data_IF_365285625741
#
_entry.id   IF_365285625741
#
_cell.length_a   1.000
_cell.length_b   1.000
_cell.length_c   1.000
_cell.angle_alpha   90.00
_cell.angle_beta   90.00
_cell.angle_gamma   90.00
#
_symmetry.space_group_name_H-M   'P 1'
#
loop_
_entity.id
_entity.type
_entity.pdbx_description
1 polymer ?
#
# COMPACT_ATOMS: atom_id res chain seq x y z
N UNK A 1 -0.04 -22.56 5.12
CA UNK A 1 0.21 -22.15 3.77
C UNK A 1 0.65 -20.33 4.41
N UNK A 2 1.56 -19.75 3.80
CA UNK A 2 1.71 -18.20 4.45
C UNK A 2 0.29 -17.42 3.33
N UNK A 3 -0.02 -16.27 4.21
CA UNK A 3 -1.09 -15.80 3.58
C UNK A 3 -0.89 -14.49 2.85
N UNK A 4 0.55 -14.25 2.92
CA UNK A 4 1.40 -13.46 2.21
C UNK A 4 1.75 -14.08 1.08
N UNK A 5 1.82 -13.88 -0.16
CA UNK A 5 2.54 -14.59 -1.60
C UNK A 5 3.16 -12.67 -1.93
N UNK A 6 4.22 -12.95 -2.98
CA UNK A 6 4.92 -12.01 -3.45
C UNK A 6 5.56 -11.86 -4.91
N UNK A 7 5.34 -11.26 -5.59
CA UNK A 7 6.24 -11.22 -6.82
C UNK A 7 7.34 -10.17 -6.96
N UNK A 8 8.29 -10.48 -8.01
CA UNK A 8 9.46 -9.28 -7.69
C UNK A 8 9.43 -9.02 -9.50
N UNK A 9 9.84 -7.44 -9.38
CA UNK A 9 9.94 -6.86 -11.02
C UNK A 9 11.43 -6.25 -10.89
N UNK A 10 11.58 -6.18 -11.55
CA UNK A 10 13.18 -5.99 -11.62
C UNK A 10 13.40 -4.19 -13.19
N UNK A 11 14.10 -3.65 -12.57
CA UNK A 11 14.24 -2.49 -13.20
C UNK A 11 14.59 -2.64 -14.39
N UNK A 12 14.00 -1.90 -15.71
CA UNK A 12 14.31 -1.82 -16.58
C UNK A 12 14.22 -0.40 -17.61
N UNK A 13 15.61 -0.51 -18.44
CA UNK A 13 15.92 1.01 -18.97
C UNK A 13 14.69 1.49 -20.16
N UNK A 14 15.14 2.68 -20.51
CA UNK A 14 14.20 2.81 -21.18
C UNK A 14 14.29 2.81 -22.75
N UNK A 15 15.46 2.07 -23.05
CA UNK A 15 16.00 1.71 -24.30
C UNK A 15 14.95 0.25 -24.77
N UNK A 16 15.64 -0.65 -23.37
CA UNK A 16 14.68 -1.74 -23.17
C UNK A 16 13.31 -2.21 -23.35
N UNK A 17 12.46 -1.34 -22.63
CA UNK A 17 11.34 -0.55 -22.63
C UNK A 17 10.24 -0.59 -24.01
N UNK A 18 11.34 0.18 -25.11
CA UNK A 18 10.69 0.85 -25.87
C UNK A 18 10.79 -0.57 -26.89
N UNK A 19 11.48 -1.43 -26.94
CA UNK A 19 11.25 -2.78 -27.75
C UNK A 19 10.54 -4.15 -27.31
N UNK A 20 9.68 -3.69 -26.16
CA UNK A 20 8.58 -4.22 -25.82
C UNK A 20 7.08 -4.15 -26.64
N UNK A 21 6.79 -5.62 -27.13
CA UNK A 21 5.60 -5.72 -27.17
C UNK A 21 4.68 -5.27 -26.24
N UNK A 22 2.78 -5.47 -26.23
CA UNK A 22 1.89 -5.46 -25.31
C UNK A 22 2.15 -6.41 -24.17
N UNK A 23 2.20 -7.65 -24.48
CA UNK A 23 2.42 -8.81 -23.50
C UNK A 23 3.88 -8.54 -22.55
N UNK A 24 5.14 -8.04 -22.86
CA UNK A 24 6.22 -7.95 -22.37
C UNK A 24 5.65 -6.29 -21.47
N UNK A 25 4.75 -5.24 -21.27
CA UNK A 25 5.06 -4.21 -21.08
C UNK A 25 4.04 -4.94 -19.90
N UNK A 26 3.23 -5.86 -20.29
CA UNK A 26 1.95 -6.20 -19.08
C UNK A 26 2.81 -6.82 -17.57
N UNK A 27 3.63 -7.85 -18.49
CA UNK A 27 4.28 -8.53 -17.54
C UNK A 27 5.60 -7.66 -16.71
N UNK A 28 5.78 -6.80 -17.08
CA UNK A 28 6.90 -6.02 -16.45
C UNK A 28 6.48 -4.86 -15.40
N UNK A 29 4.90 -4.09 -15.84
CA UNK A 29 4.97 -3.02 -15.02
C UNK A 29 3.29 -3.12 -15.00
N UNK A 30 2.63 -4.33 -15.19
CA UNK A 30 1.26 -4.06 -14.71
C UNK A 30 1.50 -5.00 -13.19
N UNK A 31 0.32 -4.92 -12.69
CA UNK A 31 -0.09 -5.99 -11.14
C UNK A 31 -1.56 -6.16 -11.35
N UNK A 32 -1.94 -6.53 -11.76
CA UNK A 32 -3.55 -7.37 -11.70
C UNK A 32 -4.36 -8.05 -11.12
N UNK A 33 -3.15 -8.33 -9.83
CA UNK A 33 -3.43 -9.35 -9.00
C UNK A 33 -3.32 -8.34 -7.52
N UNK A 34 -3.80 -7.33 -7.34
CA UNK A 34 -3.70 -6.76 -6.20
C UNK A 34 -4.20 -6.98 -4.94
N UNK A 35 -5.66 -7.11 -5.33
CA UNK A 35 -6.94 -7.84 -4.14
C UNK A 35 -7.25 -9.17 -4.26
N UNK A 36 -6.72 -10.32 -3.31
CA UNK A 36 -6.64 -11.35 -3.57
C UNK A 36 -7.71 -12.06 -2.46
N UNK A 37 -8.83 -12.65 -2.49
CA UNK A 37 -9.47 -12.90 -1.15
C UNK A 37 -8.59 -13.71 -0.41
N UNK A 38 -9.00 -13.17 1.38
CA UNK A 38 -7.90 -13.83 2.12
C UNK A 38 -6.51 -14.02 2.31
N UNK A 39 -6.37 -12.75 1.09
CA UNK A 39 -4.88 -13.13 1.44
C UNK A 39 -3.39 -11.73 0.96
N UNK A 40 -2.78 -11.43 1.08
CA UNK A 40 -1.88 -10.66 0.98
C UNK A 40 -1.06 -10.42 -0.19
N UNK A 41 -1.30 -9.94 -1.04
CA UNK A 41 -0.66 -9.63 -2.44
C UNK A 41 0.72 -8.58 -2.71
N UNK A 42 1.92 -9.06 -2.85
CA UNK A 42 2.96 -8.06 -2.75
C UNK A 42 3.46 -7.84 -4.03
N UNK A 43 3.79 -6.95 -4.60
CA UNK A 43 5.04 -6.89 -5.67
C UNK A 43 6.56 -6.02 -5.08
N UNK A 44 7.20 -6.78 -5.01
CA UNK A 44 8.73 -5.88 -4.93
C UNK A 44 9.47 -5.84 -6.11
N UNK A 45 9.47 -4.12 -6.01
CA UNK A 45 9.88 -3.39 -7.52
C UNK A 45 11.57 -2.98 -7.11
N UNK A 46 12.31 -3.47 -7.78
CA UNK A 46 13.82 -2.57 -8.03
C UNK A 46 13.93 -1.08 -8.00
N UNK A 47 12.73 -0.67 -8.55
CA UNK A 47 12.66 0.84 -8.61
C UNK A 47 12.43 1.00 -6.70
N UNK A 48 13.76 1.70 -7.04
CA UNK A 48 13.99 2.29 -5.24
C UNK A 48 13.13 1.22 -4.35
N UNK A 49 13.77 0.05 -4.30
CA UNK A 49 13.14 -1.54 -3.80
C UNK A 49 12.12 -1.00 -2.65
N UNK A 50 11.01 -0.62 -3.52
CA UNK A 50 9.26 0.00 -3.10
C UNK A 50 8.48 -1.50 -3.06
N UNK A 51 7.71 -2.01 -2.23
CA UNK A 51 6.77 -3.07 -2.02
C UNK A 51 5.51 -2.42 -2.67
N UNK A 52 4.80 -2.75 -3.35
CA UNK A 52 3.03 -2.27 -3.62
C UNK A 52 2.70 -3.37 -3.66
N UNK A 53 1.20 -3.29 -2.86
CA UNK A 53 0.43 -4.55 -3.27
C UNK A 53 -0.60 -4.37 -2.63
N UNK A 54 -2.05 -5.68 -2.24
CA UNK A 54 -3.06 -5.45 -1.30
C UNK A 54 -3.22 -6.35 -0.41
N UNK A 55 -3.66 -5.74 0.50
CA UNK A 55 -4.28 -7.23 1.33
C UNK A 55 -5.98 -6.63 1.88
N UNK A 56 -6.86 -7.66 1.50
CA UNK A 56 -7.90 -8.01 1.77
C UNK A 56 -8.86 -9.67 2.26
N UNK A 57 -8.47 -8.83 3.50
CA UNK A 57 -8.91 -9.95 4.44
C UNK A 57 -10.57 -10.61 4.24
N UNK A 58 -10.74 -11.31 4.33
CA UNK A 58 -11.73 -12.29 4.14
C UNK A 58 -12.69 -13.48 5.26
N UNK A 59 -11.10 -14.02 5.88
CA UNK A 59 -11.29 -15.06 6.21
C UNK A 59 -10.74 -15.24 7.94
N UNK A 60 -10.59 -13.96 7.97
CA UNK A 60 -9.78 -13.68 9.42
C UNK A 60 -8.84 -12.75 9.59
N UNK A 61 -7.90 -11.81 10.61
CA UNK A 61 -6.87 -11.40 10.12
C UNK A 61 -5.39 -11.85 9.41
N UNK A 62 -5.22 -11.01 8.88
CA UNK A 62 -4.07 -11.61 7.69
C UNK A 62 -2.54 -10.65 8.17
N UNK A 63 -1.88 -11.77 8.85
CA UNK A 63 -0.49 -11.22 9.46
C UNK A 63 0.09 -10.58 7.94
N UNK A 64 1.41 -9.65 8.07
CA UNK A 64 1.96 -9.14 7.12
C UNK A 64 3.28 -10.13 7.73
N UNK A 65 3.26 -11.14 7.08
CA UNK A 65 4.17 -12.29 6.91
C UNK A 65 5.83 -11.63 6.10
N UNK A 66 7.09 -12.33 6.54
CA UNK A 66 8.03 -11.71 5.87
C UNK A 66 8.36 -12.62 4.12
N UNK A 67 9.03 -11.41 3.15
CA UNK A 67 8.88 -11.84 2.44
C UNK A 67 10.79 -12.07 1.97
N UNK A 68 10.77 -12.68 1.24
CA UNK A 68 12.49 -12.98 0.89
C UNK A 68 13.45 -11.74 0.58
N UNK A 69 13.22 -11.09 -0.21
CA UNK A 69 13.51 -9.83 -0.84
C UNK A 69 13.94 -8.67 -0.16
N UNK A 70 13.45 -8.75 1.28
CA UNK A 70 13.37 -7.87 2.22
C UNK A 70 15.18 -7.91 3.01
N UNK A 71 15.09 -9.03 3.48
CA UNK A 71 16.49 -9.76 4.24
C UNK A 71 16.75 -9.29 5.79
N UNK A 72 15.21 -9.43 5.96
CA UNK A 72 15.32 -9.12 7.68
C UNK A 72 14.28 -10.00 8.15
N UNK A 73 14.00 -10.23 9.46
CA UNK A 73 13.10 -11.34 10.14
C UNK A 73 11.54 -10.64 9.89
N UNK A 74 11.16 -9.75 9.87
CA UNK A 74 9.89 -9.23 9.40
C UNK A 74 10.15 -8.04 8.78
N UNK A 75 9.36 -7.64 7.99
CA UNK A 75 8.98 -7.06 6.89
C UNK A 75 9.53 -5.36 6.97
N UNK A 76 9.00 -5.23 7.99
CA UNK A 76 9.16 -3.66 8.36
C UNK A 76 10.51 -3.37 9.57
N UNK A 77 11.16 -4.23 9.92
CA UNK A 77 12.81 -4.10 10.64
C UNK A 77 13.65 -2.51 9.63
N UNK A 78 13.14 -2.75 8.36
CA UNK A 78 14.24 -1.57 8.09
C UNK A 78 13.57 -0.97 7.21
N UNK A 79 11.90 -1.01 7.50
CA UNK A 79 11.14 -0.13 6.30
C UNK A 79 9.61 0.81 7.02
N UNK A 80 9.19 1.72 5.97
CA UNK A 80 7.86 2.31 6.34
C UNK A 80 7.22 1.75 5.56
N UNK A 81 5.83 1.92 6.32
CA UNK A 81 4.28 1.43 5.56
C UNK A 81 3.35 2.58 5.45
N UNK A 82 2.90 2.35 4.71
CA UNK A 82 1.48 3.25 4.16
C UNK A 82 0.40 2.03 3.71
N UNK A 83 -0.83 2.37 4.78
CA UNK A 83 -1.97 1.06 3.97
C UNK A 83 -3.28 2.39 4.01
N UNK A 84 -3.97 2.18 2.52
CA UNK A 84 -4.63 2.78 2.32
C UNK A 84 -6.02 1.99 2.11
N UNK A 85 -7.30 2.28 2.98
CA UNK A 85 -8.38 1.66 2.74
C UNK A 85 -9.22 2.24 1.90
N UNK A 86 -9.22 1.37 0.65
CA UNK A 86 -9.79 1.43 -0.85
C UNK A 86 -11.59 0.71 -1.01
N UNK A 87 -11.83 -0.33 0.22
CA UNK A 87 -13.06 -1.18 0.23
C UNK A 87 -13.82 -0.85 1.21
N UNK A 88 -14.15 -1.92 1.87
CA UNK A 88 -15.67 -1.73 3.24
C UNK A 88 -14.61 -1.52 4.68
N UNK A 89 -15.12 -1.23 5.76
CA UNK A 89 -14.62 -1.27 6.97
C UNK A 89 -13.65 -1.89 7.23
N UNK A 90 -12.39 -2.02 8.05
CA UNK A 90 -12.00 -3.03 9.01
C UNK A 90 -10.55 -2.09 9.55
N UNK A 91 -9.80 -2.98 10.21
CA UNK A 91 -9.08 -2.85 10.82
C UNK A 91 -6.91 -2.98 10.92
N UNK A 92 -6.76 -2.09 10.96
CA UNK A 92 -4.98 -3.08 11.35
C UNK A 92 -4.67 -2.62 12.57
N UNK A 93 -4.03 -4.01 13.18
CA UNK A 93 -3.14 -3.99 14.35
C UNK A 93 -1.76 -3.39 14.20
N UNK A 94 -1.47 -2.71 14.52
CA UNK A 94 0.01 -2.43 14.73
C UNK A 94 0.63 -2.89 16.09
N UNK A 95 1.90 -3.75 16.42
CA UNK A 95 2.16 -4.31 17.60
C UNK A 95 1.51 -4.39 18.85
N UNK A 96 0.06 -4.53 18.40
CA UNK A 96 -1.39 -5.46 19.06
C UNK A 96 -2.18 -4.29 19.65
N UNK A 97 -1.87 -2.84 19.26
CA UNK A 97 -2.79 -1.87 19.26
C UNK A 97 -3.85 -1.52 17.59
N UNK A 98 -4.99 -1.72 17.87
CA UNK A 98 -6.04 -1.53 16.74
C UNK A 98 -6.66 -0.40 16.52
N UNK A 99 -6.55 -0.10 15.07
CA UNK A 99 -6.54 0.98 14.16
C UNK A 99 -8.18 0.89 13.33
N UNK A 100 -9.08 1.74 13.21
CA UNK A 100 -10.23 1.36 12.50
C UNK A 100 -9.75 1.97 11.40
N UNK A 101 -10.13 1.77 10.26
CA UNK A 101 -10.20 2.60 9.02
C UNK A 101 -11.16 2.20 8.17
N UNK A 102 -11.82 3.11 8.05
CA UNK A 102 -13.04 3.58 7.04
C UNK A 102 -12.54 3.17 5.69
N UNK A 103 -13.75 3.57 4.68
CA UNK A 103 -13.24 3.88 3.35
C UNK A 103 -12.17 5.06 3.26
N UNK A 104 -11.20 4.85 2.39
CA UNK A 104 -10.75 6.07 2.17
C UNK A 104 -9.14 6.12 2.85
N UNK A 105 -9.77 6.24 4.46
CA UNK A 105 -8.45 6.38 5.53
C UNK A 105 -7.55 5.40 4.78
N UNK A 106 -6.32 5.83 5.42
CA UNK A 106 -5.22 5.81 5.29
C UNK A 106 -4.10 5.78 6.68
N UNK A 107 -3.22 4.64 7.10
CA UNK A 107 -2.51 4.69 7.76
C UNK A 107 -1.19 4.45 7.88
N UNK A 108 0.01 5.49 7.97
CA UNK A 108 1.21 5.33 8.37
C UNK A 108 1.72 4.71 9.08
N UNK A 109 2.90 3.40 9.08
CA UNK A 109 3.27 2.78 9.87
C UNK A 109 4.74 2.89 10.15
N UNK A 110 5.57 2.97 11.01
CA UNK A 110 7.08 3.28 10.98
C UNK A 110 7.67 2.22 11.28
N UNK A 111 9.03 2.17 11.04
CA UNK A 111 9.74 1.17 11.31
C UNK A 111 10.10 0.52 12.24
N UNK A 112 10.06 -1.48 12.40
CA UNK A 112 10.31 -2.42 13.30
C UNK A 112 8.75 -2.10 14.17
N UNK A 113 7.54 -1.74 13.17
CA UNK A 113 6.40 -2.68 13.66
C UNK A 113 6.07 -3.98 12.83
N UNK A 114 4.86 -4.20 13.81
CA UNK A 114 4.35 -5.95 13.32
C UNK A 114 3.02 -5.44 13.02
N UNK A 115 2.49 -5.89 11.88
CA UNK A 115 1.12 -5.50 11.15
C UNK A 115 0.32 -6.60 10.73
N UNK A 116 -0.69 -6.43 11.13
CA UNK A 116 -1.98 -7.55 10.92
C UNK A 116 -3.03 -6.43 10.08
N UNK A 117 -4.37 -7.28 9.39
CA UNK A 117 -5.12 -6.51 7.77
C UNK A 117 -6.28 -7.52 8.96
N UNK A 118 -7.30 -6.54 9.08
CA UNK A 118 -8.68 -7.46 9.48
C UNK A 118 -9.79 -6.59 8.75
N UNK A 119 -11.23 -7.51 8.21
CA UNK A 119 -12.48 -6.85 7.61
C UNK A 119 -13.52 -6.88 8.57
N UNK A 120 -13.94 -5.30 8.88
CA UNK A 120 -15.48 -5.60 9.43
C UNK A 120 -16.41 -6.59 9.47
N UNK A 121 -16.39 -6.36 8.38
CA UNK A 121 -17.67 -7.50 7.36
C UNK A 121 -16.74 -8.26 6.22
N UNK A 122 -17.06 -9.59 6.42
CA UNK A 122 -16.02 -10.46 4.85
C UNK A 122 -17.38 -10.28 3.67
N UNK A 123 -18.71 -9.67 3.74
CA UNK A 123 -19.54 -9.65 2.68
C UNK A 123 -19.09 -8.33 2.15
N UNK A 124 -18.73 -7.67 2.97
CA UNK A 124 -17.92 -6.06 2.08
C UNK A 124 -16.57 -6.04 2.86
N UNK A 125 -15.46 -6.62 2.11
CA UNK A 125 -14.42 -6.94 2.61
C UNK A 125 -13.46 -5.52 2.86
N UNK A 126 -12.42 -4.82 3.61
CA UNK A 126 -11.89 -4.06 2.97
C UNK A 126 -10.56 -4.78 2.47
N UNK A 127 -9.86 -3.11 1.42
CA UNK A 127 -8.95 -3.74 0.76
C UNK A 127 -7.82 -2.89 0.67
N UNK A 128 -7.11 -2.78 1.74
CA UNK A 128 -6.04 -2.32 1.70
C UNK A 128 -5.04 -2.10 1.04
N UNK A 129 -4.79 -0.95 0.11
CA UNK A 129 -3.41 -0.93 -0.73
C UNK A 129 -2.17 -0.64 0.14
N UNK A 130 -1.46 -1.34 -0.09
CA UNK A 130 0.02 -1.12 0.91
C UNK A 130 0.81 -0.77 -0.45
N UNK A 131 1.81 0.49 0.57
CA UNK A 131 2.97 1.23 0.00
C UNK A 131 4.00 0.68 1.02
N UNK A 132 5.27 0.14 0.90
CA UNK A 132 6.17 0.31 1.77
C UNK A 132 7.49 0.57 1.45
N UNK A 133 8.52 1.02 1.64
CA UNK A 133 9.96 2.01 0.90
C UNK A 133 10.85 1.50 2.71
N UNK A 134 12.03 1.34 1.96
CA UNK A 134 13.00 1.16 3.13
C UNK A 134 13.24 2.69 4.19
N UNK A 135 13.28 2.41 5.21
CA UNK A 135 13.06 3.41 6.09
C UNK A 135 14.90 3.60 7.42
N UNK A 136 15.62 4.64 7.42
CA UNK A 136 16.19 4.74 7.81
C UNK A 136 16.16 5.41 9.41
N UNK A 137 14.73 5.85 9.94
CA UNK A 137 14.25 6.58 10.91
C UNK A 137 12.73 6.09 11.44
N UNK A 138 12.44 5.89 12.78
CA UNK A 138 11.51 5.29 13.24
C UNK A 138 10.91 6.77 13.54
N UNK A 139 9.25 6.99 13.18
CA UNK A 139 8.23 7.93 12.96
C UNK A 139 7.13 7.01 13.54
N UNK A 140 6.13 7.88 14.17
CA UNK A 140 4.98 7.68 14.96
C UNK A 140 3.89 6.73 13.68
N UNK A 141 3.89 5.85 14.32
CA UNK A 141 1.85 5.48 13.91
C UNK A 141 1.02 6.59 13.99
N UNK A 142 0.25 6.66 12.39
CA UNK A 142 -0.32 7.63 12.78
C UNK A 142 -1.69 7.61 11.40
N UNK A 143 -2.98 7.61 11.75
CA UNK A 143 -3.73 7.09 11.19
C UNK A 143 -4.55 8.46 10.31
N UNK A 144 -4.72 8.82 9.47
CA UNK A 144 -5.57 9.76 8.86
C UNK A 144 -6.65 9.51 8.24
N UNK A 145 -7.69 10.18 8.62
CA UNK A 145 -9.09 10.15 7.83
C UNK A 145 -9.48 10.73 7.05
N UNK A 146 -9.62 10.41 5.73
CA UNK A 146 -9.74 11.38 4.51
C UNK A 146 -10.58 12.43 4.53
N UNK A 147 -11.18 12.96 5.53
CA UNK A 147 -11.62 14.34 5.79
C UNK A 147 -10.27 14.91 6.50
N UNK A 148 -9.43 14.53 7.11
CA UNK A 148 -8.42 15.42 7.67
C UNK A 148 -6.99 15.49 6.71
N UNK A 149 -7.49 14.75 5.40
CA UNK A 149 -6.15 14.80 4.09
C UNK A 149 -6.45 16.57 3.92
N UNK A 150 -5.15 17.02 3.15
CA UNK A 150 -5.16 18.26 2.33
C UNK A 150 -6.04 18.35 0.69
N UNK A 151 -6.95 18.59 1.23
CA UNK A 151 -8.39 18.74 -0.67
C UNK A 151 -7.34 19.76 -1.21
N UNK A 152 -7.13 19.42 -2.33
CA UNK A 152 -7.11 20.60 -3.50
C UNK A 152 -7.64 19.67 -4.94
N UNK A 153 -8.82 20.91 -5.33
CA UNK A 153 -9.42 21.09 -6.49
C UNK A 153 -8.81 21.14 -7.54
N UNK A 154 -8.64 20.71 -8.65
CA UNK A 154 -8.43 21.16 -10.20
C UNK A 154 -8.06 20.49 -11.07
N UNK A 155 -8.43 21.60 -12.12
CA UNK A 155 -8.78 21.02 -13.51
C UNK A 155 -10.18 21.52 -13.88
N UNK A 156 -10.69 21.37 -15.18
CA UNK A 156 -11.99 21.72 -15.77
C UNK A 156 -13.04 20.27 -16.03
N UNK A 157 -14.16 20.13 -16.39
CA UNK A 157 -14.47 19.37 -17.19
C UNK A 157 -14.45 19.50 -18.66
N UNK A 158 -14.37 20.77 -19.32
CA UNK A 158 -14.02 20.62 -20.02
C UNK A 158 -12.69 20.39 -20.85
N UNK A 159 -11.50 20.42 -20.21
CA UNK A 159 -10.72 19.39 -20.46
C UNK A 159 -10.38 18.05 -19.97
N UNK A 160 -11.84 17.84 -19.14
CA UNK A 160 -11.53 15.98 -19.51
C UNK A 160 -10.82 16.19 -17.76
N UNK A 161 -10.72 16.63 -17.09
CA UNK A 161 -9.43 16.74 -16.10
C UNK A 161 -10.10 17.11 -14.71
N UNK A 162 -11.08 17.45 -14.60
CA UNK A 162 -11.86 18.08 -13.10
C UNK A 162 -11.48 16.73 -12.07
N UNK A 163 -10.82 17.30 -10.93
CA UNK A 163 -10.51 15.90 -10.11
C UNK A 163 -10.44 16.57 -8.58
N UNK A 164 -10.13 15.70 -7.36
CA UNK A 164 -10.11 16.40 -6.14
C UNK A 164 -9.06 15.62 -6.26
N UNK A 165 -7.89 16.28 -5.54
CA UNK A 165 -6.49 15.57 -4.78
C UNK A 165 -6.29 15.73 -3.13
N UNK A 166 -6.68 14.77 -2.98
CA UNK A 166 -6.32 14.33 -1.29
C UNK A 166 -4.95 14.23 -0.99
N UNK A 167 -3.87 14.71 -0.49
CA UNK A 167 -2.49 14.90 0.31
C UNK A 167 -2.29 14.07 1.78
N UNK A 168 -2.52 12.63 1.73
CA UNK A 168 -2.22 12.47 3.01
C UNK A 168 -0.91 12.77 3.87
N UNK A 169 0.33 12.82 2.79
CA UNK A 169 1.65 12.64 3.53
C UNK A 169 1.97 14.06 3.92
N UNK A 170 0.79 15.14 3.58
CA UNK A 170 1.52 16.53 4.17
C UNK A 170 1.11 16.37 5.66
N UNK A 171 0.24 15.39 6.68
CA UNK A 171 0.17 15.70 7.50
C UNK A 171 0.69 14.48 8.53
N UNK A 172 1.57 13.92 8.10
CA UNK A 172 3.07 12.76 8.66
C UNK A 172 4.66 13.22 8.16
N UNK A 173 5.05 12.66 9.42
CA UNK A 173 6.94 12.63 9.12
C UNK A 173 7.01 10.99 8.11
N UNK A 174 7.73 11.42 7.18
CA UNK A 174 8.24 9.91 6.63
C UNK A 174 9.08 10.03 6.46
N UNK A 175 10.27 9.06 6.20
CA UNK A 175 11.73 8.63 5.65
C UNK A 175 11.24 9.18 3.88
N UNK A 176 10.93 8.61 3.16
CA UNK A 176 10.72 8.55 2.03
C UNK A 176 9.04 8.81 1.22
N UNK A 177 8.35 7.77 2.08
CA UNK A 177 7.27 7.64 1.66
C UNK A 177 6.31 8.61 1.10
N UNK A 178 5.25 8.81 -0.15
CA UNK A 178 4.58 9.78 -0.51
C UNK A 178 3.52 9.51 -0.96
N UNK A 179 2.21 9.61 -0.29
CA UNK A 179 0.90 9.18 -1.20
C UNK A 179 -0.01 10.24 -0.98
N UNK A 180 -1.20 9.89 -1.90
CA UNK A 180 -2.34 10.95 -2.16
C UNK A 180 -3.30 9.86 -3.18
N UNK A 181 -4.16 10.33 -3.12
CA UNK A 181 -5.80 9.95 -3.43
C UNK A 181 -6.22 10.83 -4.39
N UNK A 182 -6.45 10.81 -5.52
CA UNK A 182 -6.96 11.33 -6.47
C UNK A 182 -8.63 10.91 -7.10
N UNK A 183 -9.39 11.32 -6.60
CA UNK A 183 -10.93 11.22 -7.11
C UNK A 183 -11.85 12.13 -7.93
#
# INVERSE_FOLDING_TARGET
>A
MTQTRFTERHAISPTEAKGFDTEALRANFLIDDLFVSGQISLTYTQYDRMIVGGAMPTGGALPLDPIKPTGTENVLDRRELIAVNIGGAGSVSVDGEGFDLGPRDMIYIGRGASVSFASADAGIPAKFYILSAPAHATYPTKLIRIGDAKRIDLGASETCNERSIFQFSAAIETCQLVVGMTT
#
